data_IF_973619275834
#
_entry.id   IF_973619275834
#
_cell.length_a   1.000
_cell.length_b   1.000
_cell.length_c   1.000
_cell.angle_alpha   90.00
_cell.angle_beta   90.00
_cell.angle_gamma   90.00
#
_symmetry.space_group_name_H-M   'P 1'
#
loop_
_entity.id
_entity.type
_entity.pdbx_description
1 polymer ?
#
# COMPACT_ATOMS: atom_id res chain seq x y z
N UNK A 1 -24.67 3.26 -14.76
CA UNK A 1 -22.73 3.12 -14.88
C UNK A 1 -22.33 3.01 -13.22
N UNK A 2 -22.67 1.88 -12.85
CA UNK A 2 -22.50 1.86 -11.58
C UNK A 2 -21.45 0.46 -10.60
N UNK A 3 -21.69 -0.52 -12.10
CA UNK A 3 -21.73 -2.44 -11.71
C UNK A 3 -19.76 -2.30 -12.32
N UNK A 4 -19.17 -1.64 -12.65
CA UNK A 4 -17.58 -2.21 -13.67
C UNK A 4 -17.07 -1.99 -12.16
N UNK A 5 -16.96 -0.98 -11.61
CA UNK A 5 -16.32 -0.81 -10.65
C UNK A 5 -16.19 -1.47 -9.07
N UNK A 6 -17.53 -2.26 -8.79
CA UNK A 6 -17.73 -2.97 -7.83
C UNK A 6 -17.09 -4.24 -8.24
N UNK A 7 -16.82 -4.82 -9.37
CA UNK A 7 -16.40 -5.93 -9.68
C UNK A 7 -14.83 -5.66 -9.63
N UNK A 8 -14.19 -4.79 -9.97
CA UNK A 8 -12.96 -4.74 -9.68
C UNK A 8 -12.23 -4.44 -7.96
N UNK A 9 -12.71 -3.42 -8.26
CA UNK A 9 -12.43 -3.75 -6.26
C UNK A 9 -13.21 -5.34 -5.49
N UNK A 10 -14.16 -5.84 -5.73
CA UNK A 10 -14.38 -7.08 -5.09
C UNK A 10 -12.78 -8.00 -5.62
N UNK A 11 -12.86 -8.03 -6.96
CA UNK A 11 -11.93 -9.14 -7.74
C UNK A 11 -10.82 -8.62 -7.07
N UNK A 12 -9.93 -7.25 -7.05
CA UNK A 12 -9.03 -7.18 -6.04
C UNK A 12 -8.65 -7.51 -4.78
N UNK A 13 -9.86 -7.37 -3.96
CA UNK A 13 -9.94 -7.19 -2.73
C UNK A 13 -9.54 -9.25 -2.54
N UNK A 14 -10.09 -10.32 -3.41
CA UNK A 14 -10.36 -11.68 -3.42
C UNK A 14 -8.84 -11.94 -3.81
N UNK A 15 -8.40 -11.15 -4.47
CA UNK A 15 -7.21 -11.99 -4.77
C UNK A 15 -5.42 -11.60 -4.00
N UNK A 16 -6.44 -10.17 -3.46
CA UNK A 16 -5.34 -9.99 -2.30
C UNK A 16 -5.45 -10.71 -0.81
N UNK A 17 -6.44 -11.43 -0.51
CA UNK A 17 -7.01 -12.14 0.44
C UNK A 17 -6.11 -13.69 0.29
N UNK A 18 -6.42 -13.92 -1.11
CA UNK A 18 -5.51 -15.33 -1.65
C UNK A 18 -3.82 -15.21 -1.06
N UNK A 19 -3.43 -13.71 -1.74
CA UNK A 19 -2.13 -13.34 -1.60
C UNK A 19 -1.36 -13.22 -0.24
N UNK A 20 -2.34 -12.78 0.65
CA UNK A 20 -2.12 -12.49 2.23
C UNK A 20 -1.98 -14.13 2.75
N UNK A 21 -3.16 -14.94 2.55
CA UNK A 21 -3.55 -15.96 3.23
C UNK A 21 -2.02 -16.85 2.79
N UNK A 22 -1.16 -16.81 1.43
CA UNK A 22 -0.27 -17.12 1.02
C UNK A 22 1.30 -16.74 1.46
N UNK A 23 1.59 -15.49 2.42
CA UNK A 23 2.33 -14.86 2.51
C UNK A 23 2.31 -14.99 4.58
N UNK A 24 1.60 -15.14 5.11
CA UNK A 24 1.63 -15.43 6.19
C UNK A 24 1.95 -16.69 6.88
N UNK A 25 2.80 -16.85 6.58
CA UNK A 25 4.02 -18.01 7.51
C UNK A 25 3.17 -17.80 9.30
N UNK A 26 2.74 -19.01 9.87
CA UNK A 26 2.19 -19.22 11.18
C UNK A 26 3.64 -18.94 12.05
N UNK A 27 3.64 -18.11 12.35
CA UNK A 27 5.04 -18.02 13.72
C UNK A 27 4.53 -17.97 15.14
N UNK A 28 5.45 -18.91 16.08
CA UNK A 28 5.37 -18.96 17.38
C UNK A 28 5.50 -17.37 17.94
N UNK A 29 4.80 -17.24 19.23
CA UNK A 29 5.02 -15.90 19.94
C UNK A 29 5.65 -16.05 20.58
N UNK A 30 7.31 -15.29 20.34
CA UNK A 30 8.39 -15.53 21.55
C UNK A 30 8.13 -13.80 22.02
N UNK A 31 8.68 -13.38 23.01
CA UNK A 31 8.37 -11.85 23.96
C UNK A 31 9.11 -10.58 22.74
N UNK A 32 10.31 -11.10 22.55
CA UNK A 32 10.92 -10.44 21.35
C UNK A 32 10.78 -10.26 20.10
N UNK A 33 9.73 -10.98 19.20
CA UNK A 33 9.13 -11.08 18.29
C UNK A 33 7.89 -10.43 18.51
N UNK A 34 6.81 -10.13 20.08
CA UNK A 34 5.67 -9.95 20.35
C UNK A 34 6.35 -7.80 20.05
N UNK A 35 7.07 -7.74 20.25
CA UNK A 35 7.48 -6.37 20.43
C UNK A 35 7.94 -5.95 18.39
N UNK A 36 8.60 -6.59 18.23
CA UNK A 36 9.17 -6.85 16.46
C UNK A 36 7.72 -6.54 16.07
N UNK A 37 6.70 -7.39 16.36
CA UNK A 37 5.59 -7.30 15.59
C UNK A 37 4.71 -6.40 15.67
N UNK A 38 4.52 -6.00 16.65
CA UNK A 38 4.04 -4.71 17.44
C UNK A 38 4.87 -3.52 16.84
N UNK A 39 5.74 -3.39 16.61
CA UNK A 39 6.47 -2.13 15.66
C UNK A 39 6.20 -2.43 14.85
N UNK A 40 6.14 -3.23 14.06
CA UNK A 40 5.71 -3.95 12.61
C UNK A 40 4.11 -3.12 12.27
N UNK A 41 3.72 -3.07 13.41
CA UNK A 41 1.99 -2.92 13.29
C UNK A 41 1.74 -1.64 13.23
N UNK A 42 2.49 -1.47 14.21
CA UNK A 42 2.72 0.52 14.27
C UNK A 42 2.76 0.89 12.79
N UNK A 43 4.11 0.43 12.43
CA UNK A 43 4.67 1.23 10.90
C UNK A 43 3.44 1.14 9.90
N UNK A 44 2.68 -0.31 9.50
CA UNK A 44 1.50 -0.48 9.03
C UNK A 44 0.57 0.54 9.50
N UNK A 45 0.36 0.70 10.53
CA UNK A 45 -1.21 1.72 10.54
C UNK A 45 -0.45 3.47 10.47
N UNK A 46 0.70 3.95 10.39
CA UNK A 46 1.01 5.03 10.08
C UNK A 46 1.08 5.14 8.77
N UNK A 47 1.80 3.58 8.04
CA UNK A 47 1.36 4.40 6.66
C UNK A 47 0.40 4.30 5.88
N UNK A 48 -0.71 3.50 6.79
CA UNK A 48 -2.25 3.52 6.11
C UNK A 48 -2.79 4.88 6.35
N UNK A 49 -2.39 5.20 6.99
CA UNK A 49 -2.98 7.11 7.57
C UNK A 49 -2.42 7.78 6.61
N UNK A 50 -0.82 7.52 6.46
CA UNK A 50 -0.50 8.51 5.35
C UNK A 50 -0.87 8.57 3.76
N UNK A 51 -0.82 7.33 3.64
CA UNK A 51 -1.86 7.32 1.72
C UNK A 51 -3.40 7.65 2.10
N UNK A 52 -4.14 7.70 3.30
CA UNK A 52 -4.93 7.96 3.29
C UNK A 52 -5.63 9.79 2.68
N UNK A 53 -4.28 9.93 2.49
CA UNK A 53 -4.46 11.59 2.26
C UNK A 53 -4.38 11.53 0.51
N UNK A 54 -4.02 10.94 -0.14
CA UNK A 54 -4.21 10.33 -1.29
C UNK A 54 -5.92 9.69 -2.24
N UNK A 55 -5.67 9.50 -3.65
CA UNK A 55 -7.27 9.36 -4.16
C UNK A 55 -7.13 7.92 -3.98
N UNK A 56 -8.42 6.99 -3.66
CA UNK A 56 -8.49 5.97 -3.85
C UNK A 56 -7.57 4.73 -4.75
N UNK A 57 -7.11 5.19 -5.80
CA UNK A 57 -6.83 4.79 -6.92
C UNK A 57 -5.03 4.44 -6.68
N UNK A 58 -4.92 5.69 -6.43
CA UNK A 58 -3.16 6.09 -5.68
C UNK A 58 -3.04 4.82 -4.42
N UNK A 59 -4.00 5.16 -3.42
CA UNK A 59 -3.62 3.96 -1.59
C UNK A 59 -3.40 2.90 -2.86
N UNK A 60 -4.89 2.03 -3.28
CA UNK A 60 -4.53 0.53 -3.70
C UNK A 60 -3.29 0.89 -4.80
N UNK A 61 -2.29 1.64 -5.49
CA UNK A 61 -1.10 1.44 -6.22
C UNK A 61 -0.11 1.12 -5.02
N UNK A 62 -0.08 2.51 -4.07
CA UNK A 62 0.89 2.51 -3.11
C UNK A 62 0.78 1.37 -2.06
N UNK A 63 -0.44 0.43 -1.65
CA UNK A 63 -0.49 -0.65 -0.83
C UNK A 63 0.16 -1.73 -2.01
N UNK A 64 -0.33 -1.86 -2.68
CA UNK A 64 0.12 -3.12 -3.94
C UNK A 64 1.94 -2.85 -3.55
N UNK A 65 2.46 -1.94 -4.01
CA UNK A 65 3.69 -1.56 -4.43
C UNK A 65 4.79 -2.11 -3.09
N UNK A 66 4.52 -1.13 -2.12
CA UNK A 66 5.11 -0.87 -0.90
C UNK A 66 4.50 -2.07 0.21
N UNK A 67 3.46 -2.24 0.23
CA UNK A 67 3.02 -3.29 1.36
C UNK A 67 3.07 -4.62 1.13
N UNK A 68 2.36 -5.04 -0.14
CA UNK A 68 2.48 -6.07 -1.04
C UNK A 68 3.96 -6.42 -2.11
N UNK A 69 4.76 -5.76 -2.32
CA UNK A 69 5.96 -5.93 -2.94
C UNK A 69 5.35 -5.98 -4.62
N UNK A 70 4.27 -5.74 -5.35
CA UNK A 70 4.41 -5.65 -6.39
C UNK A 70 5.05 -4.89 -7.28
N UNK A 71 5.24 -5.70 -8.66
CA UNK A 71 5.77 -4.95 -9.45
C UNK A 71 5.11 -3.54 -10.17
N UNK A 72 5.71 -2.47 -10.86
CA UNK A 72 4.45 -1.68 -11.62
C UNK A 72 3.97 -2.65 -12.59
N UNK A 73 4.29 -3.92 -13.01
CA UNK A 73 3.54 -4.40 -14.43
C UNK A 73 2.58 -5.29 -13.42
N UNK A 74 2.62 -5.83 -12.68
CA UNK A 74 1.71 -6.79 -11.96
C UNK A 74 0.70 -5.91 -11.58
N UNK A 75 0.90 -4.83 -11.04
CA UNK A 75 0.24 -4.23 -10.77
C UNK A 75 -0.92 -3.15 -11.79
N UNK A 76 0.11 -2.53 -13.05
CA UNK A 76 -0.47 -2.90 -14.39
C UNK A 76 -1.81 -3.47 -14.69
N UNK A 77 -1.39 -4.95 -14.62
CA UNK A 77 -2.26 -6.14 -14.97
C UNK A 77 -2.80 -6.04 -14.13
N UNK A 78 -2.93 -5.80 -13.27
CA UNK A 78 -4.40 -5.97 -11.35
C UNK A 78 -5.21 -5.24 -11.98
N UNK A 79 -5.02 -3.96 -12.39
CA UNK A 79 -5.90 -2.80 -12.26
C UNK A 79 -5.94 -2.35 -13.80
N UNK A 80 -5.27 -3.11 -14.87
CA UNK A 80 -6.18 -2.84 -16.28
C UNK A 80 -5.43 -1.85 -16.58
N UNK A 81 -4.12 -1.00 -15.75
CA UNK A 81 -3.94 0.21 -16.75
C UNK A 81 -2.68 0.11 -17.17
N UNK A 82 -2.27 0.88 -17.83
CA UNK A 82 -0.66 1.00 -18.73
C UNK A 82 0.32 1.44 -17.92
N UNK A 83 1.48 0.54 -17.50
CA UNK A 83 2.21 0.78 -16.43
C UNK A 83 2.92 1.95 -16.55
N UNK A 84 3.10 2.80 -17.48
CA UNK A 84 3.40 4.46 -17.41
C UNK A 84 2.27 5.07 -16.16
N UNK A 85 1.22 4.82 -16.56
CA UNK A 85 0.37 5.24 -15.35
C UNK A 85 0.38 4.99 -14.28
N UNK A 86 1.11 3.44 -13.57
CA UNK A 86 1.19 3.04 -12.68
C UNK A 86 2.59 3.96 -12.15
N UNK A 87 3.78 4.24 -12.89
CA UNK A 87 4.83 5.09 -12.20
C UNK A 87 4.12 6.76 -12.18
N UNK A 88 3.53 7.35 -13.11
CA UNK A 88 2.88 8.31 -12.83
C UNK A 88 1.67 8.62 -11.69
N UNK A 89 1.65 7.84 -10.85
CA UNK A 89 0.36 7.42 -9.95
C UNK A 89 1.64 7.84 -8.92
N UNK A 90 2.62 6.88 -8.50
CA UNK A 90 3.56 6.40 -8.05
C UNK A 90 4.73 7.72 -7.70
N UNK A 91 5.11 8.35 -8.51
CA UNK A 91 5.27 9.91 -8.77
C UNK A 91 4.35 11.17 -8.17
N UNK A 92 3.51 11.45 -8.38
CA UNK A 92 2.70 12.12 -7.69
C UNK A 92 1.62 12.19 -6.40
N UNK A 93 2.11 10.75 -6.05
CA UNK A 93 2.00 10.39 -4.71
C UNK A 93 2.73 10.50 -4.30
N UNK A 94 4.09 10.20 -4.08
CA UNK A 94 4.90 10.62 -3.46
C UNK A 94 5.30 12.52 -3.35
N UNK A 95 4.87 12.84 -3.89
CA UNK A 95 5.46 14.28 -4.02
C UNK A 95 4.27 14.65 -2.93
N UNK A 96 3.07 14.26 -3.28
CA UNK A 96 1.73 15.04 -2.34
C UNK A 96 2.83 14.15 -1.12
N UNK A 97 2.63 12.62 -0.43
CA UNK A 97 2.68 12.65 0.46
C UNK A 97 3.84 13.41 1.42
N UNK A 98 5.16 13.75 0.28
CA UNK A 98 6.14 14.46 0.87
C UNK A 98 5.91 15.48 1.16
N UNK A 99 4.55 16.82 0.39
CA UNK A 99 4.40 17.93 0.97
C UNK A 99 3.37 17.89 2.21
N UNK A 100 2.94 16.56 2.92
CA UNK A 100 1.93 16.45 3.91
C UNK A 100 3.21 16.24 4.94
N UNK A 101 4.18 15.57 4.40
CA UNK A 101 4.85 15.10 5.69
C UNK A 101 5.80 16.48 6.02
N UNK A 102 5.79 17.05 5.40
CA UNK A 102 7.06 18.38 5.32
C UNK A 102 5.64 19.53 6.05
N UNK A 103 4.02 19.34 5.88
CA UNK A 103 3.43 20.14 7.02
C UNK A 103 3.10 19.77 7.84
N UNK A 104 3.24 18.52 8.39
CA UNK A 104 3.51 17.67 9.81
C UNK A 104 4.70 17.82 10.58
N UNK A 105 5.48 18.68 10.11
CA UNK A 105 6.91 19.01 10.74
C UNK A 105 7.83 18.04 10.38
N UNK A 106 7.78 16.64 10.03
CA UNK A 106 8.61 15.84 9.73
C UNK A 106 9.95 16.24 8.36
N UNK A 107 10.55 17.51 9.24
CA UNK A 107 11.84 16.93 8.78
C UNK A 107 13.21 16.09 8.79
N UNK A 108 13.18 15.55 7.82
CA UNK A 108 14.05 14.54 7.08
C UNK A 108 15.23 14.30 7.91
N UNK A 109 15.07 13.83 8.76
CA UNK A 109 16.87 13.50 9.82
C UNK A 109 16.97 12.23 9.66
N UNK A 110 16.00 11.04 9.50
CA UNK A 110 16.25 9.92 9.61
C UNK A 110 15.81 8.85 8.41
N UNK A 111 16.49 9.66 7.23
CA UNK A 111 16.54 8.46 6.45
C UNK A 111 17.78 8.67 5.72
#
# INVERSE_FOLDING_TARGET
MKTWTLTIARNASIDKKRQILRKQDILPLDQAKEQATYDRYLEKEQFLVLIGSLSAEDQLIFLNHYFYKETPQEISTLLSIDVSQVYNHLSRGRKKLKAVLEKEGYNGEYF
#
